data_IF_647995175742
#
_entry.id   IF_647995175742
#
_cell.length_a   1.000
_cell.length_b   1.000
_cell.length_c   1.000
_cell.angle_alpha   90.00
_cell.angle_beta   90.00
_cell.angle_gamma   90.00
#
_symmetry.space_group_name_H-M   'P 1'
#
loop_
_entity.id
_entity.type
_entity.pdbx_description
1 polymer ?
#
# COMPACT_ATOMS: atom_id res chain seq x y z
N UNK A 1 -6.70 10.03 18.82
CA UNK A 1 -5.39 9.89 19.11
C UNK A 1 -5.15 10.69 17.61
N UNK A 2 -4.17 11.66 16.83
CA UNK A 2 -4.29 12.04 15.72
C UNK A 2 -3.75 10.93 14.46
N UNK A 3 -3.05 9.90 14.83
CA UNK A 3 -3.18 8.58 13.96
C UNK A 3 -3.15 7.47 14.85
N UNK A 4 -3.18 6.31 14.52
CA UNK A 4 -3.15 5.07 14.86
C UNK A 4 -2.80 4.05 13.95
N UNK A 5 -2.52 3.06 14.05
CA UNK A 5 -2.22 1.71 13.69
C UNK A 5 -3.49 1.11 13.05
N UNK A 6 -3.74 0.51 12.12
CA UNK A 6 -5.52 0.11 11.37
C UNK A 6 -4.85 -1.00 10.94
N UNK A 7 -3.49 -1.86 10.50
CA UNK A 7 -3.00 -3.27 10.13
C UNK A 7 -3.05 -2.73 8.85
N UNK A 8 -2.78 -3.85 7.82
CA UNK A 8 -2.76 -3.89 6.56
C UNK A 8 -4.00 -4.03 5.46
N UNK A 9 -4.72 -4.58 5.98
CA UNK A 9 -5.96 -4.84 5.52
C UNK A 9 -5.49 -6.35 4.78
N UNK A 10 -5.03 -7.10 5.04
CA UNK A 10 -4.52 -8.54 4.46
C UNK A 10 -3.33 -8.40 3.67
N UNK A 11 -2.88 -7.00 3.32
CA UNK A 11 -1.95 -6.89 2.35
C UNK A 11 -0.33 -6.98 2.83
N UNK A 12 -0.40 -6.86 3.87
CA UNK A 12 1.10 -7.06 4.62
C UNK A 12 1.61 -8.41 5.19
N UNK A 13 2.07 -8.28 6.40
CA UNK A 13 2.69 -9.96 6.74
C UNK A 13 2.10 -10.28 8.12
N UNK A 14 1.49 -9.14 8.75
CA UNK A 14 0.48 -9.40 10.35
C UNK A 14 -0.99 -9.97 9.39
N UNK A 15 -1.54 -10.40 10.41
CA UNK A 15 -3.16 -11.23 9.99
C UNK A 15 -3.61 -9.58 10.20
N UNK A 16 -5.08 -9.77 9.49
CA UNK A 16 -6.02 -8.88 8.85
C UNK A 16 -6.46 -9.40 7.78
N UNK A 17 -7.86 -8.56 7.51
CA UNK A 17 -8.83 -8.95 6.35
C UNK A 17 -8.90 -7.72 5.50
N UNK A 18 -9.55 -7.97 4.37
CA UNK A 18 -9.88 -6.76 3.76
C UNK A 18 -11.48 -6.20 3.94
N UNK A 19 -12.36 -6.61 4.78
CA UNK A 19 -12.87 -5.91 5.69
C UNK A 19 -12.70 -5.09 6.50
N UNK A 20 -11.13 -5.27 7.32
CA UNK A 20 -10.76 -4.12 8.33
C UNK A 20 -11.05 -2.82 7.87
N UNK A 21 -10.64 -2.27 6.57
CA UNK A 21 -11.24 -1.06 5.78
C UNK A 21 -12.00 -0.15 6.89
N UNK A 22 -13.17 -0.55 7.17
CA UNK A 22 -14.30 -0.41 8.54
C UNK A 22 -13.62 -0.08 9.22
N UNK A 23 -12.16 -0.53 9.83
CA UNK A 23 -12.14 0.50 10.86
C UNK A 23 -11.22 1.93 10.48
N UNK A 24 -10.77 1.62 8.79
CA UNK A 24 -10.35 3.25 8.71
C UNK A 24 -11.53 4.12 8.79
N UNK A 25 -12.37 3.60 8.25
CA UNK A 25 -13.34 4.78 7.55
C UNK A 25 -14.35 4.98 8.97
N UNK A 26 -14.42 4.11 9.88
CA UNK A 26 -15.22 4.53 11.19
C UNK A 26 -14.06 5.80 11.82
N UNK A 27 -13.14 5.89 11.87
CA UNK A 27 -11.92 6.46 12.67
C UNK A 27 -11.57 8.05 11.22
N UNK A 28 -12.03 8.21 10.42
CA UNK A 28 -11.87 8.99 9.45
C UNK A 28 -12.97 9.97 9.17
N UNK A 29 -14.29 9.15 9.22
CA UNK A 29 -15.36 9.79 8.15
C UNK A 29 -16.48 10.31 9.97
N UNK A 30 -17.43 11.23 9.38
CA UNK A 30 -18.12 12.00 10.33
C UNK A 30 -19.04 11.10 10.89
N UNK A 31 -19.33 9.89 9.62
CA UNK A 31 -20.51 8.71 10.10
C UNK A 31 -19.90 7.55 9.52
N UNK A 32 -20.39 6.73 10.37
CA UNK A 32 -19.64 5.06 9.28
C UNK A 32 -20.85 4.16 10.48
N UNK A 33 -21.39 3.07 9.38
CA UNK A 33 -21.40 1.75 9.83
C UNK A 33 -20.48 1.17 10.15
N UNK A 34 -20.42 0.26 11.68
CA UNK A 34 -19.58 -0.64 12.39
C UNK A 34 -20.60 -1.83 11.95
N UNK A 35 -19.90 -3.30 12.53
CA UNK A 35 -20.58 -3.95 12.35
C UNK A 35 -22.17 -4.16 13.02
N UNK A 36 -22.02 -3.95 14.16
CA UNK A 36 -23.75 -4.02 14.71
C UNK A 36 -23.97 -2.65 14.74
N UNK A 37 -23.08 -1.37 14.92
CA UNK A 37 -23.81 -0.32 15.58
C UNK A 37 -23.69 0.84 14.18
N UNK A 38 -23.88 2.29 13.83
CA UNK A 38 -23.87 3.34 13.20
C UNK A 38 -23.72 4.51 14.05
N UNK A 39 -22.29 5.18 13.80
CA UNK A 39 -21.68 5.78 15.03
C UNK A 39 -21.86 7.30 14.08
N UNK A 40 -22.23 8.43 14.87
CA UNK A 40 -22.04 9.98 14.00
C UNK A 40 -21.46 10.60 15.08
N UNK A 41 -20.32 11.15 14.97
CA UNK A 41 -18.93 11.79 16.00
C UNK A 41 -19.15 13.27 15.64
N UNK A 42 -20.52 13.90 15.03
CA UNK A 42 -20.62 15.17 15.49
C UNK A 42 -19.49 16.37 15.23
N UNK A 43 -18.92 16.30 13.96
CA UNK A 43 -17.52 17.05 14.02
C UNK A 43 -16.63 17.05 14.64
N UNK A 44 -16.22 15.65 15.37
CA UNK A 44 -14.70 15.12 15.62
C UNK A 44 -14.13 15.04 15.18
N UNK A 45 -12.86 15.64 15.18
CA UNK A 45 -11.17 15.43 14.18
C UNK A 45 -11.51 13.53 14.38
N UNK A 46 -10.63 13.70 12.47
CA UNK A 46 -10.38 12.28 12.22
C UNK A 46 -8.63 12.04 13.17
N UNK A 47 -9.29 10.43 13.31
CA UNK A 47 -7.45 10.03 13.55
C UNK A 47 -7.14 9.48 12.50
N UNK A 48 -5.77 9.86 11.70
CA UNK A 48 -5.26 9.41 10.70
C UNK A 48 -5.16 7.83 10.57
N UNK A 49 -5.33 6.92 9.59
CA UNK A 49 -5.05 5.33 9.29
C UNK A 49 -3.63 5.22 8.95
N UNK A 50 -2.80 4.83 10.12
CA UNK A 50 -1.35 4.71 9.79
C UNK A 50 -1.21 3.30 9.64
N UNK A 51 -0.63 2.76 8.19
CA UNK A 51 -0.73 1.55 8.00
C UNK A 51 0.74 1.21 7.24
N UNK A 52 0.82 0.09 7.91
CA UNK A 52 2.32 -0.82 8.12
C UNK A 52 2.51 -2.11 9.07
N UNK A 53 3.93 -2.58 8.30
CA UNK A 53 3.87 -4.05 8.88
C UNK A 53 3.95 -5.00 7.49
N UNK A 54 5.30 -4.84 6.98
CA UNK A 54 5.46 -5.56 6.03
C UNK A 54 4.78 -5.15 4.27
N UNK A 55 4.51 -3.74 4.32
CA UNK A 55 4.33 -3.10 3.36
C UNK A 55 5.47 -3.14 2.05
N UNK A 56 5.78 -2.85 1.21
CA UNK A 56 6.80 -2.26 -0.36
C UNK A 56 5.57 -1.45 -1.17
N UNK A 57 6.28 -1.13 -2.59
CA UNK A 57 5.87 -0.77 -3.28
C UNK A 57 4.93 -1.78 -4.07
N UNK A 58 4.89 -2.81 -3.90
CA UNK A 58 4.50 -3.83 -5.16
C UNK A 58 3.37 -4.28 -4.57
N UNK A 59 2.89 -3.86 -3.28
CA UNK A 59 1.22 -4.37 -2.12
C UNK A 59 0.54 -3.15 -2.10
N UNK A 60 1.28 -1.53 -2.43
CA UNK A 60 0.39 -1.10 -2.04
C UNK A 60 -0.59 -0.06 -3.18
N UNK A 61 -0.45 -1.12 -4.34
CA UNK A 61 -1.80 -0.74 -5.49
C UNK A 61 -2.79 -1.31 -4.70
N UNK A 62 -2.36 -2.75 -4.57
CA UNK A 62 -3.82 -3.68 -4.18
C UNK A 62 -4.52 -3.40 -2.71
N UNK A 63 -3.62 -2.77 -1.78
CA UNK A 63 -4.16 -1.66 -0.22
C UNK A 63 -4.80 -0.62 -0.36
N UNK A 64 -4.76 0.03 -1.75
CA UNK A 64 -5.55 1.36 -1.77
C UNK A 64 -6.45 1.17 -2.64
N UNK A 65 -6.47 -0.05 -4.00
CA UNK A 65 -7.31 -0.20 -4.27
C UNK A 65 -8.80 -1.14 -3.33
N UNK A 66 -8.58 -2.04 -2.41
CA UNK A 66 -9.53 -2.09 -1.63
C UNK A 66 -10.03 -0.80 -0.24
N UNK A 67 -9.00 -0.14 -0.02
CA UNK A 67 -9.17 1.13 1.04
C UNK A 67 -10.08 2.19 0.19
N UNK A 68 -9.91 2.52 -1.43
CA UNK A 68 -10.62 3.77 -1.86
C UNK A 68 -10.10 4.72 -1.97
N UNK A 69 -9.13 4.90 -1.38
CA UNK A 69 -8.26 6.07 -0.70
C UNK A 69 -6.96 6.18 -0.62
N UNK A 70 -5.52 7.27 -0.58
CA UNK A 70 -4.15 7.28 -0.74
C UNK A 70 -4.34 7.94 0.61
N UNK A 71 -5.52 8.88 1.27
CA UNK A 71 -5.31 9.71 2.59
C UNK A 71 -4.74 9.37 3.65
N UNK A 72 -3.86 8.35 3.80
CA UNK A 72 -3.25 7.48 5.34
C UNK A 72 -1.77 8.01 5.53
N UNK A 73 -0.93 7.74 6.46
CA UNK A 73 0.15 7.47 6.54
C UNK A 73 0.82 6.30 6.63
N UNK A 74 1.80 5.67 5.35
CA UNK A 74 2.46 4.40 4.82
C UNK A 74 3.77 4.40 5.78
N UNK A 75 3.59 3.32 6.35
CA UNK A 75 5.41 3.30 7.31
C UNK A 75 5.67 1.81 6.71
N UNK A 76 7.04 2.08 5.69
CA UNK A 76 6.91 0.48 5.06
C UNK A 76 9.01 0.39 5.11
N UNK A 77 9.32 -0.14 6.67
CA UNK A 77 10.66 -0.01 6.93
C UNK A 77 11.36 -0.70 5.87
N UNK A 78 10.91 -2.26 6.20
CA UNK A 78 11.99 -3.20 5.08
C UNK A 78 11.44 -2.79 3.59
N UNK A 79 10.37 -2.36 3.19
CA UNK A 79 9.91 -2.08 1.74
C UNK A 79 10.91 -1.02 1.76
N UNK A 80 11.30 -0.24 2.59
CA UNK A 80 12.15 1.16 1.68
C UNK A 80 13.78 0.67 2.00
N UNK A 81 14.35 0.01 3.23
CA UNK A 81 15.73 -0.11 3.45
C UNK A 81 15.88 -1.21 2.88
N UNK A 82 14.85 -2.27 2.24
CA UNK A 82 15.50 -3.50 1.09
C UNK A 82 15.17 -3.24 -0.12
N UNK A 83 15.43 -2.37 -0.16
CA UNK A 83 15.33 -2.46 -1.84
C UNK A 83 17.00 -1.93 -1.73
N UNK A 84 17.15 -2.77 -3.05
CA UNK A 84 18.82 -3.45 -3.65
C UNK A 84 19.54 -1.85 -4.08
N UNK A 85 18.86 -1.04 -4.99
CA UNK A 85 19.52 -0.33 -4.89
C UNK A 85 19.71 1.10 -4.24
N UNK A 86 18.74 1.47 -2.82
CA UNK A 86 19.14 2.28 -1.60
C UNK A 86 17.55 2.39 -1.12
N UNK A 87 17.77 2.44 0.77
CA UNK A 87 16.55 3.83 1.29
C UNK A 87 15.73 4.08 0.45
N UNK A 88 16.39 5.63 -0.19
CA UNK A 88 16.46 6.43 -1.15
C UNK A 88 15.15 6.35 -2.00
N UNK A 89 16.04 5.28 -2.92
CA UNK A 89 15.12 4.38 -4.41
C UNK A 89 13.82 3.90 -3.44
N UNK A 90 14.20 3.33 -2.27
CA UNK A 90 12.63 2.59 -1.56
C UNK A 90 11.56 3.52 -1.48
N UNK A 91 12.22 4.77 -1.05
CA UNK A 91 10.88 5.87 -0.82
C UNK A 91 10.70 6.33 -1.82
N UNK A 92 11.35 6.33 -3.42
CA UNK A 92 10.81 6.94 -4.67
C UNK A 92 9.88 6.01 -4.85
N UNK A 93 10.30 4.57 -4.94
CA UNK A 93 8.76 2.89 -5.42
C UNK A 93 8.20 3.05 -4.85
N UNK A 94 7.94 4.05 -3.88
CA UNK A 94 6.80 4.09 -2.62
C UNK A 94 5.73 4.97 -3.38
N UNK A 95 6.34 6.24 -3.01
CA UNK A 95 5.51 7.51 -4.11
C UNK A 95 5.41 6.55 -5.41
N UNK A 96 6.13 6.11 -6.29
CA UNK A 96 5.65 5.59 -7.77
C UNK A 96 4.56 5.06 -7.88
N UNK A 97 4.81 3.66 -6.82
CA UNK A 97 3.43 3.03 -6.56
C UNK A 97 1.94 3.70 -6.31
N UNK A 98 2.28 4.56 -5.21
CA UNK A 98 0.91 5.50 -5.13
C UNK A 98 0.49 6.38 -6.19
N UNK A 99 1.30 6.58 -7.09
CA UNK A 99 0.99 7.51 -8.77
C UNK A 99 0.29 6.42 -9.12
N UNK A 100 1.10 5.31 -9.75
CA UNK A 100 0.41 4.47 -10.29
C UNK A 100 -1.34 3.76 -10.78
N UNK A 101 -1.13 3.79 -8.93
CA UNK A 101 -2.71 3.24 -8.50
C UNK A 101 -3.41 4.55 -8.66
N UNK A 102 -3.03 5.84 -8.32
CA UNK A 102 -3.91 7.13 -8.44
C UNK A 102 -4.12 7.38 -9.86
N UNK A 103 -3.81 7.17 -10.93
CA UNK A 103 -3.55 7.56 -12.58
C UNK A 103 -4.11 6.62 -13.09
N UNK A 104 -4.80 5.15 -12.36
CA UNK A 104 -5.15 4.04 -12.85
C UNK A 104 -4.66 3.12 -13.64
N UNK A 105 -3.26 3.08 -13.86
CA UNK A 105 -2.09 2.68 -14.35
C UNK A 105 -1.34 1.25 -14.36
N UNK A 106 -1.45 0.17 -15.26
CA UNK A 106 -0.84 -1.29 -15.40
C UNK A 106 0.36 -0.92 -14.19
N UNK A 107 0.96 -1.72 -13.40
CA UNK A 107 2.07 -1.26 -12.52
C UNK A 107 2.91 -2.25 -13.80
N UNK A 108 2.56 -3.14 -14.02
CA UNK A 108 4.35 -3.90 -14.60
C UNK A 108 4.41 -2.55 -16.16
N UNK A 109 3.47 -2.23 -16.34
CA UNK A 109 3.48 -1.20 -17.70
C UNK A 109 4.17 0.26 -17.11
N UNK A 110 3.45 0.54 -16.04
CA UNK A 110 4.19 1.57 -15.04
C UNK A 110 5.75 1.72 -14.78
N UNK A 111 6.05 0.49 -14.25
CA UNK A 111 7.46 0.42 -14.15
C UNK A 111 8.43 0.56 -15.49
N UNK A 112 8.48 0.16 -16.18
CA UNK A 112 8.58 0.08 -17.60
C UNK A 112 9.52 1.46 -17.29
N UNK A 113 8.87 2.46 -16.95
CA UNK A 113 9.06 4.25 -16.98
C UNK A 113 9.63 4.53 -15.99
N UNK A 114 9.05 3.88 -14.86
CA UNK A 114 9.46 4.13 -13.49
C UNK A 114 10.67 3.45 -12.54
N UNK A 115 12.17 3.43 -13.08
CA UNK A 115 13.06 2.79 -12.63
C UNK A 115 13.05 2.58 -10.76
N UNK A 116 12.80 3.50 -10.33
CA UNK A 116 12.38 2.53 -8.66
C UNK A 116 11.40 1.66 -8.19
N UNK A 117 10.61 2.00 -9.11
CA UNK A 117 9.41 1.06 -9.09
C UNK A 117 9.52 -0.12 -9.40
N UNK A 118 10.11 -0.36 -10.63
CA UNK A 118 10.84 -1.61 -11.56
C UNK A 118 11.79 -2.43 -10.37
N UNK A 119 12.92 -1.28 -9.92
CA UNK A 119 13.55 -2.30 -9.16
C UNK A 119 13.16 -2.79 -7.72
N UNK A 120 12.00 -2.07 -7.31
CA UNK A 120 11.31 -2.69 -6.30
C UNK A 120 10.57 -4.44 -6.67
N UNK A 121 10.26 -4.97 -8.06
CA UNK A 121 10.25 -6.18 -8.38
C UNK A 121 11.46 -6.72 -8.49
N UNK A 122 12.54 -6.61 -8.54
CA UNK A 122 13.62 -7.25 -8.07
C UNK A 122 13.80 -7.39 -6.51
N UNK A 123 14.00 -6.03 -5.88
CA UNK A 123 14.21 -6.25 -4.64
C UNK A 123 13.53 -7.40 -3.60
N UNK A 124 12.27 -7.60 -4.06
CA UNK A 124 11.18 -8.18 -3.44
C UNK A 124 10.60 -9.14 -4.36
N UNK A 125 10.97 -10.33 -5.07
CA UNK A 125 10.94 -11.29 -6.36
C UNK A 125 9.67 -12.39 -5.86
N UNK A 126 9.55 -12.49 -4.38
CA UNK A 126 8.59 -13.67 -4.02
C UNK A 126 7.21 -12.98 -4.04
N UNK A 127 7.26 -11.58 -3.72
CA UNK A 127 5.78 -10.91 -3.66
C UNK A 127 5.64 -11.05 -5.45
N UNK A 128 6.63 -10.17 -6.09
CA UNK A 128 6.32 -10.22 -7.58
C UNK A 128 6.41 -11.49 -8.48
N UNK A 129 6.84 -12.62 -7.95
CA UNK A 129 5.99 -13.99 -8.58
C UNK A 129 4.74 -13.98 -8.13
N UNK A 130 4.48 -13.76 -6.51
CA UNK A 130 2.73 -13.90 -6.65
C UNK A 130 1.75 -13.01 -7.18
N UNK A 131 2.10 -11.61 -6.78
CA UNK A 131 1.17 -10.57 -7.17
C UNK A 131 1.28 -10.65 -8.56
N UNK A 132 2.41 -10.64 -9.49
CA UNK A 132 2.75 -9.83 -10.76
C UNK A 132 3.17 -11.26 -11.66
N UNK A 133 2.76 -12.29 -12.02
CA UNK A 133 3.35 -13.37 -12.48
C UNK A 133 3.18 -12.80 -14.45
N UNK A 134 4.84 -13.75 -14.08
CA UNK A 134 5.66 -13.10 -15.33
C UNK A 134 6.15 -12.03 -15.55
N UNK A 135 6.26 -11.11 -14.31
CA UNK A 135 6.98 -10.16 -14.34
C UNK A 135 8.37 -9.66 -15.22
N UNK A 136 9.52 -10.88 -14.42
CA UNK A 136 10.79 -10.78 -15.23
C UNK A 136 10.63 -10.67 -16.89
N UNK A 137 9.85 -11.49 -17.50
CA UNK A 137 9.66 -11.68 -19.06
C UNK A 137 9.28 -10.17 -19.52
N UNK A 138 8.35 -9.47 -18.38
CA UNK A 138 7.51 -8.07 -19.29
C UNK A 138 8.51 -7.01 -18.53
N UNK A 139 9.23 -7.35 -18.09
CA UNK A 139 10.42 -6.28 -17.63
C UNK A 139 11.47 -6.38 -18.01
N UNK A 140 12.14 -7.38 -19.14
CA UNK A 140 13.19 -7.96 -19.32
C UNK A 140 14.49 -8.03 -18.46
N UNK A 141 13.95 -8.74 -17.15
CA UNK A 141 14.83 -8.73 -16.18
C UNK A 141 15.24 -10.39 -17.05
N UNK A 142 16.17 -10.29 -17.13
CA UNK A 142 16.97 -11.67 -17.47
C UNK A 142 18.21 -12.05 -17.08
N UNK A 143 18.04 -13.05 -16.23
CA UNK A 143 19.00 -13.37 -15.42
C UNK A 143 20.59 -13.66 -16.20
#
# INVERSE_FOLDING_TARGET
ASGIHVGTMGYGKMEGEGDDKVIAYMIERDECQGPIYFQKWYGMKPTAPIVSGGMNALRLPGFFANLGHGNVINTAGGGSYGHIDSPAAGAISLRQAYNCWKEGADPIEYAKEHKEFARAFESFPKDSDKLFPGWREKLGVHK
#
